data_IF_040860853601
#
_entry.id   IF_040860853601
#
_cell.length_a   1.000
_cell.length_b   1.000
_cell.length_c   1.000
_cell.angle_alpha   90.00
_cell.angle_beta   90.00
_cell.angle_gamma   90.00
#
_symmetry.space_group_name_H-M   'P 1'
#
loop_
_entity.id
_entity.type
_entity.pdbx_description
1 polymer ?
#
# COMPACT_ATOMS: atom_id res chain seq x y z
N UNK A 1 16.56 -15.62 15.24
CA UNK A 1 15.06 -14.81 15.73
C UNK A 1 14.05 -15.32 14.37
N UNK A 2 13.22 -15.16 14.77
CA UNK A 2 12.11 -15.66 13.80
C UNK A 2 12.10 -14.11 12.57
N UNK A 3 11.78 -15.26 11.68
CA UNK A 3 11.89 -13.62 10.29
C UNK A 3 10.54 -13.55 10.37
N UNK A 4 10.35 -12.65 9.56
CA UNK A 4 8.97 -11.73 9.31
C UNK A 4 8.48 -11.01 8.00
N UNK A 5 8.29 -9.86 8.23
CA UNK A 5 7.99 -9.06 7.13
C UNK A 5 8.63 -7.65 6.67
N UNK A 6 9.14 -7.05 6.01
CA UNK A 6 9.71 -5.85 5.97
C UNK A 6 9.07 -5.07 5.26
N UNK A 7 8.14 -3.59 5.45
CA UNK A 7 8.02 -2.85 4.79
C UNK A 7 8.85 -1.74 4.69
N UNK A 8 9.19 -1.22 3.32
CA UNK A 8 10.28 -0.78 2.80
C UNK A 8 10.01 0.62 2.34
N UNK A 9 10.48 1.54 1.98
CA UNK A 9 9.96 3.10 1.19
C UNK A 9 8.93 4.11 1.74
N UNK A 10 8.32 4.69 1.24
CA UNK A 10 7.47 5.72 1.89
C UNK A 10 6.74 5.50 3.17
N UNK A 11 7.39 6.59 3.82
CA UNK A 11 7.30 6.85 5.43
C UNK A 11 6.32 8.39 5.19
N UNK A 12 5.29 9.00 5.34
CA UNK A 12 4.86 10.15 5.31
C UNK A 12 4.08 10.66 6.39
N UNK A 13 3.31 11.53 6.62
CA UNK A 13 2.70 12.10 7.79
C UNK A 13 1.89 13.03 7.17
N UNK A 14 0.32 12.62 7.35
CA UNK A 14 -1.13 13.37 6.48
C UNK A 14 -1.26 14.43 7.36
N UNK A 15 -1.43 15.61 7.36
CA UNK A 15 -2.25 16.92 7.58
C UNK A 15 -3.33 17.15 7.32
N UNK A 16 -4.32 16.72 7.70
CA UNK A 16 -5.84 17.19 7.46
C UNK A 16 -6.04 18.73 7.62
N UNK A 17 -6.71 19.25 6.78
CA UNK A 17 -7.48 20.60 7.11
C UNK A 17 -9.13 20.42 6.19
N UNK A 18 -9.65 21.54 6.79
CA UNK A 18 -10.57 21.51 6.19
C UNK A 18 -11.42 22.88 5.71
N UNK A 19 -11.93 22.85 4.42
CA UNK A 19 -12.09 24.15 3.85
C UNK A 19 -13.63 24.29 3.33
N UNK A 20 -14.55 24.99 3.23
CA UNK A 20 -15.94 24.84 2.76
C UNK A 20 -15.43 25.58 1.44
N UNK A 21 -14.69 26.13 0.56
CA UNK A 21 -14.21 26.65 -0.85
C UNK A 21 -12.77 26.36 -0.99
N UNK A 22 -12.45 25.97 -2.30
CA UNK A 22 -10.86 26.30 -2.34
C UNK A 22 -10.74 27.45 -2.82
N UNK A 23 -9.39 28.77 -2.63
CA UNK A 23 -9.30 29.70 -2.80
C UNK A 23 -9.04 29.91 -4.39
N UNK A 24 -8.98 30.87 -5.16
CA UNK A 24 -8.51 31.32 -6.49
C UNK A 24 -7.11 31.30 -5.62
N UNK A 25 -5.90 31.50 -6.89
CA UNK A 25 -4.38 31.79 -7.11
C UNK A 25 -3.95 33.18 -6.38
N UNK A 26 -3.85 33.58 -5.18
CA UNK A 26 -4.02 34.85 -4.57
C UNK A 26 -4.55 35.23 -3.96
N UNK A 27 -5.86 34.24 -3.84
CA UNK A 27 -6.74 34.53 -2.45
C UNK A 27 -6.26 33.73 -1.35
N UNK A 28 -7.18 34.07 -0.28
CA UNK A 28 -7.15 33.58 1.15
C UNK A 28 -8.63 33.15 1.62
N UNK A 29 -8.26 32.02 1.95
CA UNK A 29 -9.58 30.76 2.69
C UNK A 29 -9.24 30.52 4.24
N UNK A 30 -10.34 30.70 5.24
CA UNK A 30 -10.11 30.44 6.33
C UNK A 30 -10.34 28.72 6.42
N UNK A 31 -9.23 27.97 7.23
CA UNK A 31 -9.14 26.36 7.77
C UNK A 31 -10.61 26.75 8.72
N UNK A 32 -11.38 25.77 8.23
CA UNK A 32 -12.95 25.79 9.19
C UNK A 32 -12.18 24.45 10.44
N UNK A 33 -11.77 23.29 10.06
CA UNK A 33 -11.38 22.78 11.12
C UNK A 33 -9.68 21.59 10.84
N UNK A 34 -9.07 21.28 11.58
CA UNK A 34 -8.44 20.29 11.32
C UNK A 34 -8.33 18.99 11.93
N UNK A 35 -7.96 17.65 11.21
CA UNK A 35 -7.90 16.27 12.17
C UNK A 35 -6.47 16.25 12.54
N UNK A 36 -6.31 15.19 13.68
CA UNK A 36 -5.10 14.75 14.09
C UNK A 36 -4.22 13.84 12.66
N UNK A 37 -2.94 14.33 13.06
CA UNK A 37 -1.85 13.76 12.14
C UNK A 37 -2.04 12.67 12.06
N UNK A 38 -2.11 11.90 11.05
CA UNK A 38 -1.84 10.02 10.93
C UNK A 38 -0.59 9.77 10.04
N UNK A 39 -0.41 8.71 9.88
CA UNK A 39 0.56 8.07 9.38
C UNK A 39 -0.34 8.03 7.78
N UNK A 40 1.01 8.09 6.84
CA UNK A 40 0.39 7.52 5.32
C UNK A 40 1.95 6.93 4.64
N UNK A 41 1.32 7.01 3.67
CA UNK A 41 2.77 6.07 2.52
C UNK A 41 2.43 4.79 2.78
N UNK A 42 2.97 4.14 1.67
CA UNK A 42 3.01 2.02 1.91
C UNK A 42 3.86 1.54 3.33
N UNK A 43 4.73 1.90 3.56
CA UNK A 43 5.47 1.49 4.70
C UNK A 43 4.88 1.56 5.98
N UNK A 44 4.51 2.77 6.10
CA UNK A 44 3.95 3.46 7.05
C UNK A 44 2.36 2.63 7.36
N UNK A 45 1.69 2.60 6.58
CA UNK A 45 0.42 2.13 6.60
C UNK A 45 0.81 0.74 6.91
N UNK A 46 1.00 -0.23 5.75
CA UNK A 46 1.10 -1.39 5.72
C UNK A 46 1.74 -2.11 6.72
N UNK A 47 2.93 -1.47 7.50
CA UNK A 47 3.55 -1.92 8.71
C UNK A 47 2.55 -1.89 9.89
N UNK A 48 1.59 -0.47 10.14
CA UNK A 48 1.14 -0.77 11.07
C UNK A 48 -0.40 -1.33 11.28
N UNK A 49 -0.68 -2.05 10.07
CA UNK A 49 -2.00 -2.37 9.64
C UNK A 49 -1.41 -4.22 10.19
N UNK A 50 -0.74 -4.22 9.49
CA UNK A 50 0.28 -6.01 10.32
C UNK A 50 0.72 -5.51 11.88
N UNK A 51 1.28 -4.70 12.11
CA UNK A 51 1.02 -4.99 13.61
C UNK A 51 0.48 -4.92 14.16
N UNK A 52 -1.30 -4.18 13.66
CA UNK A 52 -2.04 -4.48 14.36
C UNK A 52 -2.97 -5.92 14.10
N UNK A 53 -2.96 -6.71 12.72
CA UNK A 53 -3.54 -7.91 12.63
C UNK A 53 -2.61 -8.80 13.60
N UNK A 54 -1.79 -9.01 13.93
CA UNK A 54 -1.00 -9.56 14.79
C UNK A 54 0.25 -9.32 15.40
N UNK A 55 0.04 -8.74 16.60
CA UNK A 55 0.89 -7.85 17.60
C UNK A 55 2.42 -9.26 18.16
N UNK A 56 2.21 -10.39 17.41
CA UNK A 56 3.49 -11.45 17.55
C UNK A 56 4.11 -11.17 16.22
N UNK A 57 4.24 -10.92 15.25
CA UNK A 57 4.81 -11.13 14.05
C UNK A 57 6.16 -10.17 13.98
N UNK A 58 6.90 -10.33 13.27
CA UNK A 58 7.75 -9.75 13.80
C UNK A 58 8.14 -8.50 12.05
N UNK A 59 8.06 -7.62 12.65
CA UNK A 59 8.02 -6.49 11.51
C UNK A 59 8.94 -5.55 11.49
N UNK A 60 9.51 -5.04 10.09
CA UNK A 60 10.99 -5.05 9.79
C UNK A 60 10.20 -3.00 9.00
N UNK A 61 11.23 -2.23 9.31
CA UNK A 61 10.53 -0.83 8.69
C UNK A 61 11.91 -0.33 8.02
N UNK A 62 12.17 -0.40 6.85
CA UNK A 62 13.06 0.65 5.92
C UNK A 62 12.36 1.49 5.21
N UNK A 63 13.44 2.80 5.99
CA UNK A 63 12.88 3.90 4.97
C UNK A 63 13.12 5.24 5.50
N UNK A 64 13.19 6.84 5.54
CA UNK A 64 12.99 7.63 5.96
C UNK A 64 12.36 8.45 6.53
N UNK A 65 13.11 8.63 8.25
CA UNK A 65 12.57 10.01 8.81
C UNK A 65 13.45 10.72 9.45
N UNK A 66 13.05 12.27 9.02
CA UNK A 66 14.04 13.17 9.29
C UNK A 66 14.01 13.52 10.73
N UNK A 67 15.09 14.18 10.97
CA UNK A 67 15.13 14.86 12.96
C UNK A 67 14.42 16.28 12.53
N UNK A 68 12.93 15.81 12.64
CA UNK A 68 12.08 17.15 12.78
C UNK A 68 10.65 16.89 13.47
N UNK A 69 9.96 17.74 13.21
CA UNK A 69 8.66 17.41 14.63
C UNK A 69 7.65 16.17 14.21
N UNK A 70 7.60 16.34 12.59
CA UNK A 70 6.67 15.63 11.64
C UNK A 70 7.56 14.31 11.78
N UNK A 71 8.17 13.96 11.93
CA UNK A 71 9.45 12.63 11.87
C UNK A 71 9.17 12.00 13.66
N UNK A 72 9.26 12.93 14.49
CA UNK A 72 9.19 12.81 15.93
C UNK A 72 7.58 12.22 16.28
N UNK A 73 6.72 12.52 15.54
CA UNK A 73 5.14 12.20 15.63
C UNK A 73 5.83 10.13 15.02
N UNK A 74 5.93 10.54 13.56
CA UNK A 74 5.92 8.97 12.73
C UNK A 74 6.53 7.92 14.03
N UNK A 75 7.81 8.49 14.42
CA UNK A 75 7.76 7.65 15.50
C UNK A 75 7.32 7.21 16.62
N UNK A 76 6.77 8.11 17.22
CA UNK A 76 5.77 8.11 18.45
C UNK A 76 4.67 6.95 18.00
N UNK A 77 4.36 6.92 16.71
CA UNK A 77 3.40 6.03 15.94
C UNK A 77 3.74 4.61 16.36
N UNK A 78 5.22 4.33 15.93
CA UNK A 78 5.75 3.02 15.57
C UNK A 78 6.00 2.57 17.10
N UNK A 79 6.65 3.41 17.95
CA UNK A 79 6.50 2.52 19.46
C UNK A 79 5.88 2.32 20.40
N UNK A 80 4.48 2.69 19.69
CA UNK A 80 3.17 1.65 20.12
C UNK A 80 3.21 0.65 19.80
N UNK A 81 4.31 0.16 18.85
CA UNK A 81 3.96 -1.56 18.41
C UNK A 81 5.43 -2.27 18.79
N UNK A 82 5.19 -2.61 19.97
CA UNK A 82 6.66 -3.35 20.33
C UNK A 82 7.27 -4.64 18.93
N UNK A 83 6.57 -5.13 18.24
CA UNK A 83 6.88 -5.99 17.48
C UNK A 83 7.29 -5.18 15.98
N UNK A 84 7.24 -3.72 15.66
CA UNK A 84 7.83 -2.90 14.59
C UNK A 84 9.27 -2.71 15.14
N UNK A 85 10.53 -3.33 14.63
CA UNK A 85 11.88 -2.74 14.39
C UNK A 85 12.04 -1.43 13.61
N UNK A 86 12.70 -0.62 14.07
CA UNK A 86 12.69 0.71 13.26
C UNK A 86 14.39 0.91 13.03
N UNK A 87 15.42 -0.06 13.38
CA UNK A 87 16.57 -0.30 13.30
C UNK A 87 17.06 0.48 11.54
N UNK A 88 16.27 -0.08 10.50
CA UNK A 88 16.02 0.19 9.14
C UNK A 88 15.87 1.93 8.60
N UNK A 89 15.59 2.66 9.24
CA UNK A 89 15.13 3.54 9.45
C UNK A 89 16.39 4.34 9.67
N UNK A 90 16.20 5.25 8.18
CA UNK A 90 17.29 6.19 8.04
C UNK A 90 17.28 7.59 8.27
N UNK A 91 18.25 8.92 7.95
CA UNK A 91 17.94 10.21 8.02
C UNK A 91 18.78 10.27 6.95
N UNK A 92 17.85 10.60 5.36
CA UNK A 92 18.44 11.23 4.41
C UNK A 92 17.88 12.89 3.92
N UNK A 93 17.35 13.35 5.16
CA UNK A 93 16.54 14.69 4.67
C UNK A 93 15.25 15.00 5.86
N UNK A 94 14.38 15.90 5.49
CA UNK A 94 13.38 16.23 6.29
C UNK A 94 12.28 14.63 5.96
N UNK A 95 11.26 14.53 7.16
CA UNK A 95 10.06 13.50 6.82
C UNK A 95 9.63 14.39 5.79
N UNK A 96 8.83 13.42 5.24
CA UNK A 96 8.11 13.19 3.89
C UNK A 96 6.61 13.73 4.74
N UNK A 97 5.69 14.36 4.02
CA UNK A 97 4.37 14.87 4.60
C UNK A 97 3.45 15.29 3.16
N UNK A 98 2.27 14.84 3.98
CA UNK A 98 1.12 15.34 2.63
C UNK A 98 0.06 16.19 3.51
N UNK A 99 -0.06 17.65 2.68
CA UNK A 99 -1.28 18.11 3.13
C UNK A 99 -2.45 17.77 2.53
N UNK A 100 -3.15 17.03 3.51
CA UNK A 100 -4.94 17.21 2.69
C UNK A 100 -5.77 17.97 3.20
N UNK A 101 -6.40 18.64 1.98
CA UNK A 101 -7.11 19.69 1.79
C UNK A 101 -8.23 18.89 1.86
N UNK A 102 -9.58 18.82 2.73
CA UNK A 102 -10.35 18.50 2.46
C UNK A 102 -11.85 19.19 2.02
N UNK A 103 -12.56 19.48 1.34
CA UNK A 103 -13.53 20.52 1.38
C UNK A 103 -15.26 19.85 1.83
N UNK A 104 -15.57 20.69 2.80
CA UNK A 104 -16.76 20.29 3.47
C UNK A 104 -18.07 20.82 2.70
N UNK A 105 -17.96 20.97 1.44
CA UNK A 105 -19.01 21.04 0.72
C UNK A 105 -19.18 19.79 -0.22
N UNK A 106 -17.94 19.69 -0.94
CA UNK A 106 -18.49 18.43 -2.26
C UNK A 106 -17.73 17.12 -1.67
N UNK A 107 -17.26 17.09 -0.23
CA UNK A 107 -16.36 16.25 0.32
C UNK A 107 -15.37 15.65 -0.25
N UNK A 108 -14.50 16.19 -1.33
CA UNK A 108 -13.45 16.09 -1.89
C UNK A 108 -12.19 16.23 -1.18
N UNK A 109 -11.42 15.43 -1.17
CA UNK A 109 -9.83 15.69 -0.84
C UNK A 109 -8.84 15.75 -2.11
N UNK A 110 -7.99 17.20 -1.80
CA UNK A 110 -6.82 17.52 -2.96
C UNK A 110 -5.66 16.78 -1.24
N UNK A 111 -4.44 16.64 -2.46
CA UNK A 111 -3.51 16.32 -1.83
C UNK A 111 -1.99 17.25 -2.21
N UNK A 112 -1.38 17.80 -1.08
CA UNK A 112 -0.24 18.30 -1.85
C UNK A 112 1.10 17.64 -1.08
N UNK A 113 1.87 16.91 -1.91
CA UNK A 113 2.88 15.91 -0.91
C UNK A 113 4.10 16.40 -1.35
N UNK A 114 5.13 17.00 -0.10
CA UNK A 114 6.45 16.73 0.04
C UNK A 114 7.08 15.04 0.04
N UNK A 115 7.56 14.99 -0.90
CA UNK A 115 8.76 13.64 -0.58
C UNK A 115 9.97 13.51 0.27
N UNK A 116 10.30 14.80 0.63
CA UNK A 116 11.27 15.03 1.63
C UNK A 116 12.57 13.85 1.25
N UNK A 117 13.23 13.36 2.34
CA UNK A 117 14.31 12.29 2.44
C UNK A 117 13.99 10.93 1.70
N UNK A 118 12.08 10.35 1.59
CA UNK A 118 12.15 9.61 0.89
C UNK A 118 12.68 9.78 -0.62
N UNK A 119 12.74 10.59 -1.50
CA UNK A 119 12.95 10.53 -2.32
C UNK A 119 14.73 9.96 -3.08
N UNK A 120 14.98 10.01 -1.68
CA UNK A 120 16.35 9.39 -1.83
C UNK A 120 16.67 8.28 -1.58
N UNK A 121 15.61 7.31 -0.73
CA UNK A 121 16.13 6.04 -0.14
C UNK A 121 16.41 5.18 -1.59
N UNK A 122 17.20 4.41 -1.15
CA UNK A 122 17.28 3.24 -2.40
C UNK A 122 17.46 1.68 -1.62
N UNK A 123 18.15 0.92 -2.51
CA UNK A 123 19.06 -0.17 -2.19
C UNK A 123 19.48 -0.15 -1.14
N UNK A 124 20.69 0.68 -1.03
CA UNK A 124 22.12 1.51 -0.56
C UNK A 124 21.76 1.75 0.82
N UNK A 125 20.97 1.74 1.30
CA UNK A 125 20.39 1.95 2.57
C UNK A 125 19.40 1.14 3.45
N UNK A 126 19.46 -0.17 2.55
CA UNK A 126 19.14 -1.55 3.36
C UNK A 126 20.02 -3.08 3.61
N UNK A 127 20.41 -2.88 5.34
CA UNK A 127 21.40 -3.97 5.55
C UNK A 127 20.66 -4.84 5.31
N UNK A 128 21.12 -5.38 3.50
CA UNK A 128 20.66 -6.86 3.13
C UNK A 128 21.06 -7.87 3.89
N UNK A 129 22.13 -8.17 4.49
CA UNK A 129 22.82 -9.46 5.50
C UNK A 129 22.12 -9.19 6.56
N UNK A 130 21.98 -8.35 7.22
CA UNK A 130 21.26 -8.69 8.63
C UNK A 130 19.79 -8.36 9.03
N UNK A 131 19.29 -8.29 7.44
CA UNK A 131 17.68 -7.82 7.63
C UNK A 131 17.30 -9.32 7.87
N UNK A 132 16.11 -9.56 9.32
CA UNK A 132 15.66 -10.95 9.68
C UNK A 132 14.56 -10.85 8.83
N UNK A 133 14.04 -11.02 7.79
CA UNK A 133 13.09 -11.01 6.80
C UNK A 133 12.76 -11.98 6.03
N UNK A 134 11.83 -12.77 5.34
CA UNK A 134 11.54 -13.38 4.51
C UNK A 134 10.77 -13.25 3.41
N UNK A 135 9.63 -11.79 3.58
CA UNK A 135 9.33 -10.99 2.87
C UNK A 135 9.80 -9.65 3.01
N UNK A 136 9.80 -8.97 1.70
CA UNK A 136 9.74 -7.36 1.64
C UNK A 136 8.50 -7.22 0.97
N UNK A 137 8.20 -6.16 1.27
CA UNK A 137 7.19 -5.15 0.99
C UNK A 137 7.59 -3.77 0.51
N UNK A 138 7.63 -3.70 -0.93
CA UNK A 138 8.21 -2.04 -1.12
C UNK A 138 7.52 -0.90 -2.13
N UNK A 139 7.68 0.21 -2.02
CA UNK A 139 7.20 1.01 -3.31
C UNK A 139 6.53 2.03 -2.33
N UNK A 140 6.12 2.88 -2.73
CA UNK A 140 5.15 2.77 -3.65
C UNK A 140 6.32 3.21 -5.04
N UNK A 141 5.92 2.29 -6.09
CA UNK A 141 6.40 2.99 -7.92
C UNK A 141 5.60 3.99 -8.02
N UNK A 142 6.29 4.93 -8.40
CA UNK A 142 5.69 6.13 -8.82
C UNK A 142 5.91 7.45 -7.43
N UNK A 143 6.57 7.24 -6.48
CA UNK A 143 6.71 7.89 -5.42
C UNK A 143 7.84 7.69 -4.19
N UNK A 144 8.72 7.33 -5.51
CA UNK A 144 10.14 6.26 -4.10
C UNK A 144 11.29 7.07 -5.94
N UNK A 145 10.93 8.88 -5.80
CA UNK A 145 11.86 8.78 -7.02
C UNK A 145 13.28 8.27 -7.15
N UNK A 146 14.39 8.02 -6.29
CA UNK A 146 15.35 6.88 -6.09
C UNK A 146 15.27 5.69 -6.96
N UNK A 147 14.15 5.12 -6.57
CA UNK A 147 13.94 4.04 -7.02
C UNK A 147 13.38 3.84 -8.42
N UNK A 148 12.19 5.00 -8.91
CA UNK A 148 11.52 5.21 -10.20
C UNK A 148 12.61 5.68 -11.08
N UNK A 149 13.79 5.78 -10.88
CA UNK A 149 14.76 6.31 -12.22
C UNK A 149 15.22 5.32 -12.51
N UNK A 150 15.56 5.29 -14.11
CA UNK A 150 16.35 4.31 -14.91
C UNK A 150 17.33 3.88 -14.67
N UNK A 151 17.54 2.10 -14.28
CA UNK A 151 18.76 1.48 -14.70
C UNK A 151 19.32 0.68 -15.47
N UNK A 152 20.38 0.83 -16.25
CA UNK A 152 21.02 0.27 -17.27
C UNK A 152 20.91 -1.24 -17.83
N UNK A 153 20.31 -2.03 -16.57
CA UNK A 153 20.37 -3.43 -17.04
C UNK A 153 18.78 -3.70 -15.99
N UNK A 154 18.35 -3.64 -15.38
CA UNK A 154 17.00 -3.93 -14.74
C UNK A 154 15.88 -2.99 -15.24
N UNK A 155 16.22 -2.25 -16.23
CA UNK A 155 15.44 -1.41 -16.48
C UNK A 155 14.98 -0.30 -15.50
N UNK A 156 14.34 -0.30 -14.12
CA UNK A 156 14.44 0.60 -13.17
C UNK A 156 15.08 0.20 -11.73
N UNK A 157 15.49 1.21 -11.03
CA UNK A 157 16.35 1.42 -9.78
C UNK A 157 15.30 0.02 -8.88
N UNK A 158 14.30 0.07 -9.10
CA UNK A 158 13.00 -0.76 -8.25
C UNK A 158 13.28 -2.10 -8.58
N UNK A 159 13.42 -2.41 -9.79
CA UNK A 159 13.52 -3.22 -10.18
C UNK A 159 14.99 -4.39 -9.62
N UNK A 160 16.06 -3.18 -9.68
CA UNK A 160 17.30 -3.75 -8.96
C UNK A 160 17.41 -3.75 -7.47
N UNK A 161 16.40 -2.96 -7.23
CA UNK A 161 15.88 -3.44 -5.62
C UNK A 161 15.18 -4.62 -4.77
N UNK A 162 13.85 -4.78 -6.09
CA UNK A 162 13.90 -6.66 -5.76
C UNK A 162 14.29 -7.56 -6.33
N UNK A 163 15.24 -7.04 -7.36
CA UNK A 163 16.26 -8.63 -7.69
C UNK A 163 17.32 -8.91 -6.19
N UNK A 164 17.90 -7.72 -5.95
CA UNK A 164 18.79 -7.61 -5.04
C UNK A 164 18.04 -8.39 -3.42
N UNK A 165 17.02 -7.98 -3.41
CA UNK A 165 15.94 -8.66 -2.03
C UNK A 165 15.70 -9.93 -2.23
N UNK A 166 15.85 -10.26 -3.48
CA UNK A 166 15.78 -12.27 -4.14
C UNK A 166 16.92 -12.64 -3.89
N UNK A 167 18.14 -11.92 -4.16
CA UNK A 167 19.65 -12.93 -3.91
C UNK A 167 19.76 -13.00 -2.65
N UNK A 168 18.88 -11.76 -1.69
CA UNK A 168 19.43 -12.36 0.08
C UNK A 168 18.17 -13.52 0.24
N UNK A 169 17.28 -14.01 -0.56
CA UNK A 169 16.60 -15.19 -0.39
C UNK A 169 15.56 -14.67 -0.09
N UNK A 170 14.85 -13.15 0.03
CA UNK A 170 13.32 -12.71 0.35
C UNK A 170 12.18 -12.82 -0.95
N UNK A 171 11.55 -13.26 0.12
CA UNK A 171 9.96 -12.73 -1.34
C UNK A 171 9.92 -11.64 -1.36
N UNK A 172 9.12 -11.11 -2.50
CA UNK A 172 9.37 -9.81 -2.60
C UNK A 172 7.57 -8.94 -3.07
N UNK A 173 7.37 -8.10 -2.72
CA UNK A 173 5.80 -7.32 -3.16
C UNK A 173 6.18 -6.38 -3.24
N UNK A 174 5.47 -5.70 -4.10
CA UNK A 174 5.50 -4.19 -4.39
C UNK A 174 3.81 -3.75 -4.35
N UNK A 175 3.59 -2.47 -4.60
CA UNK A 175 2.13 -1.59 -4.82
C UNK A 175 2.76 -0.49 -5.89
N UNK A 176 1.65 0.38 -6.54
CA UNK A 176 1.53 1.15 -7.51
C UNK A 176 1.05 1.84 -7.17
N UNK A 177 1.85 3.53 -6.65
CA UNK A 177 0.62 4.77 -6.63
C UNK A 177 -0.58 5.03 -8.21
N UNK A 178 -2.00 4.79 -7.44
CA UNK A 178 -2.87 5.82 -8.59
C UNK A 178 -2.17 7.03 -9.16
N UNK A 179 -1.22 7.25 -10.13
CA UNK A 179 -0.86 8.86 -10.20
C UNK A 179 -1.31 9.03 -11.54
N UNK A 180 -2.05 10.25 -12.15
CA UNK A 180 -2.15 10.32 -13.28
C UNK A 180 -1.32 10.71 -13.94
N UNK A 181 -1.35 10.17 -15.29
CA UNK A 181 -0.11 10.80 -16.62
C UNK A 181 0.98 10.42 -16.18
N UNK A 182 1.56 9.44 -15.20
CA UNK A 182 2.30 7.98 -15.24
C UNK A 182 2.63 7.40 -16.16
N UNK A 183 3.69 6.96 -16.79
CA UNK A 183 4.18 6.38 -17.42
C UNK A 183 4.26 4.69 -17.16
N UNK A 184 2.88 4.21 -16.78
CA UNK A 184 2.58 2.58 -16.29
C UNK A 184 2.86 1.43 -17.09
N UNK A 185 2.93 1.59 -18.30
CA UNK A 185 3.23 0.46 -19.41
C UNK A 185 4.74 0.31 -19.14
N UNK A 186 5.91 1.05 -19.17
CA UNK A 186 6.97 1.65 -19.75
C UNK A 186 7.69 1.05 -17.73
N UNK A 187 7.41 1.86 -17.18
CA UNK A 187 8.10 1.99 -15.59
C UNK A 187 7.45 0.45 -14.70
N UNK A 188 6.21 -0.05 -15.01
CA UNK A 188 6.15 -0.95 -13.88
C UNK A 188 6.23 -2.37 -14.55
N UNK A 189 6.20 -3.03 -15.70
CA UNK A 189 6.95 -4.70 -15.78
C UNK A 189 8.55 -4.51 -15.90
N UNK A 190 9.50 -3.35 -15.68
CA UNK A 190 10.64 -4.25 -15.57
C UNK A 190 10.67 -4.71 -13.64
N UNK A 191 10.19 -3.70 -12.88
CA UNK A 191 10.18 -4.19 -11.30
C UNK A 191 9.28 -5.70 -11.23
N UNK A 192 8.30 -5.74 -12.24
CA UNK A 192 7.25 -7.03 -12.18
C UNK A 192 8.25 -8.42 -12.42
N UNK A 193 9.32 -8.74 -13.05
CA UNK A 193 9.78 -9.31 -12.94
C UNK A 193 10.25 -10.01 -11.73
N UNK A 194 10.52 -9.62 -10.96
CA UNK A 194 11.43 -9.70 -9.52
C UNK A 194 10.46 -9.23 -8.63
N UNK A 195 9.02 -9.56 -8.70
CA UNK A 195 7.77 -9.92 -7.68
C UNK A 195 7.20 -11.24 -6.80
N UNK A 196 6.98 -11.68 -6.68
CA UNK A 196 6.33 -12.83 -6.08
C UNK A 196 4.85 -12.47 -5.65
N UNK A 197 4.87 -11.32 -4.98
CA UNK A 197 3.44 -11.08 -4.91
C UNK A 197 2.82 -9.44 -4.95
N UNK A 198 2.18 -9.81 -6.12
CA UNK A 198 1.48 -7.94 -6.84
C UNK A 198 -0.17 -8.04 -6.53
N UNK A 199 0.13 -7.11 -5.70
CA UNK A 199 -1.66 -6.27 -4.96
C UNK A 199 -1.61 -4.79 -5.81
N UNK A 200 -2.55 -4.95 -6.74
CA UNK A 200 -2.63 -3.56 -6.94
C UNK A 200 -4.38 -3.53 -7.01
N UNK A 201 -4.94 -2.19 -7.73
CA UNK A 201 -6.33 -1.38 -7.65
C UNK A 201 -6.44 -1.77 -9.31
N UNK A 202 -7.88 -1.88 -9.58
CA UNK A 202 -7.91 -2.16 -11.24
C UNK A 202 -7.62 -1.13 -12.24
N UNK A 203 -7.15 0.61 -11.26
CA UNK A 203 -6.81 1.60 -12.06
C UNK A 203 -5.50 1.47 -13.13
N UNK A 204 -4.31 0.93 -11.48
CA UNK A 204 -3.26 0.07 -11.91
C UNK A 204 -2.88 -0.53 -12.71
N UNK A 205 -3.58 -1.72 -12.59
CA UNK A 205 -4.07 -2.60 -13.60
C UNK A 205 -4.35 -2.27 -15.19
N UNK A 206 -5.79 -1.39 -15.05
CA UNK A 206 -6.00 -0.89 -16.37
C UNK A 206 -4.62 -0.18 -16.72
N UNK A 207 -3.96 0.53 -16.25
CA UNK A 207 -2.68 1.16 -16.69
C UNK A 207 -1.45 0.80 -17.16
N UNK A 208 -1.30 -0.43 -16.51
CA UNK A 208 -0.16 -1.08 -16.64
C UNK A 208 -0.73 -2.19 -17.58
N UNK A 209 -1.58 -2.70 -17.63
CA UNK A 209 -1.67 -3.96 -19.32
C UNK A 209 -2.60 -3.14 -20.81
N UNK A 210 -3.33 -1.96 -20.49
CA UNK A 210 -3.65 -1.24 -21.11
C UNK A 210 -5.20 -2.16 -21.53
N UNK A 211 -5.48 -2.71 -20.31
CA UNK A 211 -7.17 -3.21 -20.71
C UNK A 211 -8.26 -2.81 -19.79
N UNK A 212 -9.31 -1.77 -20.16
CA UNK A 212 -10.21 -1.59 -19.83
C UNK A 212 -10.66 -2.18 -18.91
N UNK A 213 -10.78 -2.27 -17.40
CA UNK A 213 -11.35 -2.57 -16.36
C UNK A 213 -12.35 -1.91 -15.85
N UNK A 214 -12.57 -0.64 -16.14
CA UNK A 214 -13.47 0.32 -15.52
C UNK A 214 -13.60 1.76 -16.66
N UNK A 215 -14.79 1.97 -17.34
CA UNK A 215 -14.84 2.92 -18.02
C UNK A 215 -15.10 3.87 -17.70
N UNK A 216 -15.12 4.92 -19.12
CA UNK A 216 -15.34 6.46 -18.26
C UNK A 216 -16.79 6.88 -17.59
N UNK A 217 -17.70 5.85 -17.78
CA UNK A 217 -19.32 5.79 -17.17
C UNK A 217 -18.59 5.61 -15.66
N UNK A 218 -17.64 4.74 -15.20
CA UNK A 218 -17.88 4.14 -14.19
C UNK A 218 -18.18 2.73 -14.37
N UNK A 219 -18.47 2.63 -15.13
CA UNK A 219 -18.78 0.33 -15.15
C UNK A 219 -17.83 -0.53 -15.33
N UNK A 220 -17.67 -1.44 -14.36
CA UNK A 220 -16.65 -2.19 -14.14
C UNK A 220 -16.76 -3.74 -15.83
N UNK A 221 -15.65 -3.62 -15.93
CA UNK A 221 -15.83 -5.18 -17.29
C UNK A 221 -15.23 -6.08 -16.66
N UNK A 222 -16.24 -6.71 -15.87
CA UNK A 222 -15.44 -7.74 -14.72
C UNK A 222 -14.64 -9.08 -15.68
N UNK A 223 -15.10 -9.55 -17.37
CA UNK A 223 -14.93 -10.20 -17.98
C UNK A 223 -13.44 -10.05 -18.14
N UNK A 224 -12.65 -8.90 -18.07
CA UNK A 224 -11.18 -8.13 -18.81
C UNK A 224 -10.56 -8.34 -17.18
N UNK A 225 -10.75 -9.02 -15.95
CA UNK A 225 -9.99 -8.54 -15.02
C UNK A 225 -9.17 -10.34 -14.94
N UNK A 226 -9.88 -11.03 -15.10
CA UNK A 226 -8.66 -12.14 -15.72
C UNK A 226 -7.77 -11.98 -16.57
N UNK A 227 -8.21 -11.97 -18.26
CA UNK A 227 -6.94 -11.54 -18.93
C UNK A 227 -5.93 -10.26 -18.27
N UNK A 228 -6.44 -9.41 -17.56
CA UNK A 228 -5.34 -8.45 -17.14
C UNK A 228 -4.50 -8.98 -15.85
N UNK A 229 -4.74 -10.05 -15.16
CA UNK A 229 -4.30 -10.69 -14.23
C UNK A 229 -3.38 -11.49 -15.30
N UNK A 230 -3.61 -11.97 -15.90
CA UNK A 230 -2.38 -13.26 -16.77
C UNK A 230 -1.96 -12.15 -17.40
N UNK A 231 -2.08 -10.79 -17.60
CA UNK A 231 -0.78 -10.53 -18.70
C UNK A 231 0.19 -10.02 -17.30
N UNK A 232 -0.57 -9.12 -16.22
CA UNK A 232 0.55 -8.88 -15.29
C UNK A 232 1.09 -9.73 -14.91
N UNK A 233 1.04 -11.10 -14.95
CA UNK A 233 1.57 -12.64 -14.47
C UNK A 233 2.83 -13.09 -15.67
N UNK A 234 2.13 -12.40 -16.85
CA UNK A 234 3.25 -12.39 -18.38
C UNK A 234 4.59 -10.97 -17.85
N UNK A 235 4.60 -10.36 -16.89
CA UNK A 235 5.37 -9.81 -17.25
C UNK A 235 6.98 -10.22 -16.02
N UNK A 236 6.12 -11.79 -15.39
CA UNK A 236 7.33 -12.20 -14.40
C UNK A 236 6.70 -12.61 -13.04
N UNK A 237 5.77 -11.92 -12.61
CA UNK A 237 4.89 -11.83 -11.28
C UNK A 237 4.78 -13.98 -11.18
N UNK A 238 5.43 -14.16 -9.93
CA UNK A 238 5.54 -15.90 -9.82
C UNK A 238 4.88 -16.56 -8.73
N UNK A 239 4.90 -15.95 -7.94
CA UNK A 239 3.33 -16.31 -7.10
C UNK A 239 1.77 -16.03 -6.81
N UNK A 240 1.77 -14.76 -6.35
CA UNK A 240 0.58 -14.62 -6.49
C UNK A 240 0.39 -13.29 -7.62
N UNK A 241 -0.75 -13.02 -8.44
CA UNK A 241 -0.80 -11.57 -9.04
C UNK A 241 -2.39 -11.10 -8.39
N UNK A 242 -2.83 -10.13 -7.77
CA UNK A 242 -3.82 -9.75 -7.18
C UNK A 242 -4.31 -8.52 -7.82
N UNK A 243 -5.80 -8.36 -7.92
CA UNK A 243 -6.58 -6.99 -8.43
C UNK A 243 -7.47 -7.30 -7.65
N UNK A 244 -7.86 -5.18 -6.60
CA UNK A 244 -8.72 -5.10 -5.73
C UNK A 244 -9.33 -3.84 -6.70
N UNK A 245 -11.06 -3.80 -6.02
CA UNK A 245 -11.42 -2.46 -6.41
C UNK A 245 -12.48 -2.73 -5.34
N UNK A 246 -13.67 -1.34 -5.42
CA UNK A 246 -14.52 -1.31 -4.08
C UNK A 246 -15.88 -2.56 -4.51
N UNK A 247 -15.91 -3.15 -5.55
CA UNK A 247 -16.81 -4.54 -5.44
C UNK A 247 -16.13 -5.77 -5.51
N UNK A 248 -14.87 -5.93 -5.71
CA UNK A 248 -14.38 -7.45 -5.40
C UNK A 248 -13.22 -7.26 -5.64
N UNK A 249 -12.50 -8.85 -5.04
CA UNK A 249 -11.22 -8.95 -5.74
C UNK A 249 -10.91 -10.30 -6.19
N UNK A 250 -9.78 -9.92 -6.92
CA UNK A 250 -9.52 -11.48 -7.30
C UNK A 250 -7.98 -11.46 -7.96
N UNK A 251 -7.81 -12.89 -8.22
CA UNK A 251 -5.92 -13.38 -8.05
C UNK A 251 -5.90 -14.48 -8.91
N UNK A 252 -4.73 -14.51 -9.26
CA UNK A 252 -4.28 -15.81 -9.89
C UNK A 252 -3.00 -16.38 -8.85
N UNK A 253 -2.80 -17.80 -8.46
CA UNK A 253 -1.89 -18.11 -7.73
C UNK A 253 -0.61 -18.77 -8.56
N UNK A 254 0.35 -19.25 -8.36
CA UNK A 254 1.31 -20.33 -8.94
C UNK A 254 0.75 -20.76 -9.87
N UNK A 255 0.07 -21.25 -9.94
CA UNK A 255 -0.44 -22.49 -10.99
C UNK A 255 -1.31 -21.89 -12.11
N UNK A 256 -1.93 -20.58 -11.74
CA UNK A 256 -2.77 -19.95 -12.90
C UNK A 256 -4.10 -20.42 -12.35
N UNK A 257 -4.56 -20.62 -11.34
CA UNK A 257 -5.82 -20.85 -10.54
C UNK A 257 -6.79 -19.53 -10.10
N UNK A 258 -7.44 -19.32 -10.66
CA UNK A 258 -8.41 -18.18 -10.55
C UNK A 258 -9.35 -18.51 -9.38
N UNK A 259 -9.32 -17.20 -8.73
CA UNK A 259 -9.85 -16.33 -7.15
C UNK A 259 -10.73 -15.52 -7.35
N UNK A 260 -11.70 -15.07 -6.51
CA UNK A 260 -12.22 -13.77 -6.51
C UNK A 260 -12.79 -14.17 -5.16
N UNK A 261 -13.24 -12.44 -4.54
CA UNK A 261 -14.37 -12.26 -3.38
C UNK A 261 -15.28 -11.16 -3.35
N UNK A 262 -16.20 -11.56 -3.27
CA UNK A 262 -16.62 -9.95 -2.99
C UNK A 262 -16.66 -9.10 -2.22
N UNK A 263 -17.02 -7.86 -2.06
CA UNK A 263 -16.70 -7.16 -1.42
C UNK A 263 -17.53 -7.00 -0.05
N UNK A 264 -17.31 -6.76 1.04
CA UNK A 264 -18.59 -7.02 2.22
C UNK A 264 -19.78 -5.55 2.12
N UNK A 265 -20.94 -6.06 2.16
CA UNK A 265 -21.98 -5.49 2.46
C UNK A 265 -22.22 -4.53 3.45
N UNK A 266 -21.14 -3.54 3.50
CA UNK A 266 -20.95 -2.54 5.00
C UNK A 266 -22.38 -1.76 4.53
N UNK A 267 -23.26 -1.44 6.72
CA UNK A 267 -24.03 -1.10 6.37
C UNK A 267 -23.75 0.69 5.84
N UNK A 268 -24.90 1.27 5.37
CA UNK A 268 -24.77 2.55 5.91
C UNK A 268 -24.38 3.28 7.06
N UNK A 269 -23.67 4.24 7.03
CA UNK A 269 -22.84 5.40 7.78
C UNK A 269 -21.92 4.45 8.67
N UNK A 270 -21.69 3.10 8.20
CA UNK A 270 -20.21 2.13 8.22
C UNK A 270 -18.77 2.79 8.11
N UNK A 271 -18.95 3.26 7.13
CA UNK A 271 -17.45 3.99 6.31
C UNK A 271 -17.39 5.54 6.71
N UNK A 272 -16.27 5.45 7.41
CA UNK A 272 -15.81 7.33 7.60
C UNK A 272 -14.23 7.78 6.68
N UNK A 273 -13.62 6.79 6.24
CA UNK A 273 -12.93 7.37 5.46
C UNK A 273 -12.45 6.29 4.16
N UNK A 274 -11.87 6.42 3.56
CA UNK A 274 -11.36 5.44 2.37
C UNK A 274 -9.98 5.57 2.16
N UNK A 275 -9.15 6.32 2.75
CA UNK A 275 -7.51 6.40 2.19
C UNK A 275 -7.19 5.10 3.18
N UNK A 276 -6.07 4.41 2.57
CA UNK A 276 -5.41 3.59 3.31
C UNK A 276 -5.97 1.63 3.14
N UNK A 277 -7.44 1.92 2.50
CA UNK A 277 -8.35 0.90 1.97
C UNK A 277 -7.38 -0.29 1.35
N UNK A 278 -6.55 0.53 0.15
CA UNK A 278 -5.64 -0.58 -0.33
C UNK A 278 -4.61 -1.25 0.35
N UNK A 279 -3.63 -0.11 0.72
CA UNK A 279 -2.54 -0.72 2.20
C UNK A 279 -3.09 -1.87 2.72
N UNK A 280 -4.36 -1.60 3.83
CA UNK A 280 -5.09 -2.48 4.51
C UNK A 280 -5.66 -3.93 3.89
N UNK A 281 -6.03 -4.05 2.54
CA UNK A 281 -6.14 -4.52 1.26
C UNK A 281 -4.48 -5.64 1.32
N UNK A 282 -3.83 -5.06 0.92
CA UNK A 282 -2.33 -6.01 0.75
C UNK A 282 -2.06 -5.99 2.08
N UNK A 283 -2.08 -5.37 3.09
CA UNK A 283 -1.62 -5.92 4.55
C UNK A 283 -2.03 -7.16 5.08
N UNK A 284 -3.58 -7.03 4.47
CA UNK A 284 -3.81 -8.46 4.85
C UNK A 284 -3.20 -9.73 3.82
N UNK A 285 -3.06 -9.57 2.22
CA UNK A 285 -2.70 -10.37 1.68
C UNK A 285 -1.37 -10.76 1.91
N UNK A 286 -0.14 -10.04 2.27
CA UNK A 286 0.83 -9.87 2.45
C UNK A 286 0.71 -10.99 4.02
N UNK A 287 0.21 -10.52 4.97
CA UNK A 287 0.05 -11.37 5.96
C UNK A 287 -0.43 -12.94 6.42
N UNK A 288 -1.26 -13.26 4.73
CA UNK A 288 -1.71 -14.55 4.56
C UNK A 288 -0.24 -15.00 3.45
N UNK A 289 0.52 -14.50 2.76
CA UNK A 289 1.70 -14.96 2.51
C UNK A 289 2.55 -15.72 3.25
N UNK A 290 2.94 -14.33 4.23
CA UNK A 290 3.81 -14.86 5.29
C UNK A 290 3.18 -16.01 6.13
N UNK A 291 2.15 -16.43 6.42
CA UNK A 291 1.66 -17.53 6.79
C UNK A 291 1.23 -18.73 6.30
N UNK A 292 1.32 -19.02 4.84
CA UNK A 292 2.03 -20.00 4.02
C UNK A 292 -0.05 -19.94 3.79
N UNK A 293 -0.80 -19.44 3.61
CA UNK A 293 -2.14 -19.50 3.51
C UNK A 293 -2.52 -19.40 2.21
N UNK A 294 -3.47 -20.32 1.37
CA UNK A 294 -3.74 -19.91 -0.01
C UNK A 294 -4.19 -19.11 -0.55
N UNK A 295 -4.75 -18.10 -1.86
CA UNK A 295 -4.88 -17.21 -2.55
C UNK A 295 -6.16 -16.88 -1.58
N UNK A 296 -7.03 -18.08 -1.93
CA UNK A 296 -8.46 -17.74 -1.58
C UNK A 296 -8.56 -16.52 -0.08
N UNK A 297 -7.87 -17.39 0.97
CA UNK A 297 -7.57 -17.02 2.52
C UNK A 297 -7.36 -15.83 2.47
N UNK A 298 -6.26 -15.64 1.20
CA UNK A 298 -5.69 -13.93 1.51
C UNK A 298 -6.34 -13.04 0.77
N UNK A 299 -6.94 -13.40 -0.22
CA UNK A 299 -8.17 -12.48 -0.75
C UNK A 299 -9.61 -12.02 0.62
N UNK A 300 -10.04 -13.47 0.80
CA UNK A 300 -10.37 -13.07 2.40
C UNK A 300 -10.17 -11.50 3.33
N UNK A 301 -9.15 -12.61 3.85
CA UNK A 301 -8.16 -11.44 4.62
C UNK A 301 -8.12 -10.34 4.42
N UNK A 302 -7.70 -10.09 3.04
CA UNK A 302 -7.46 -8.35 2.64
C UNK A 302 -8.72 -7.81 2.25
N UNK A 303 -9.80 -8.67 1.88
CA UNK A 303 -11.38 -7.70 2.15
C UNK A 303 -12.05 -7.54 3.26
N UNK A 304 -11.68 -8.21 4.30
CA UNK A 304 -12.03 -8.52 5.42
C UNK A 304 -11.38 -6.99 6.40
N UNK A 305 -9.83 -6.62 6.15
CA UNK A 305 -9.10 -5.77 6.71
C UNK A 305 -8.95 -4.31 6.16
N UNK A 306 -9.32 -4.27 4.72
CA UNK A 306 -9.64 -3.03 4.20
C UNK A 306 -11.38 -2.91 4.48
N UNK A 307 -12.37 -3.76 4.81
CA UNK A 307 -13.03 -3.04 5.62
C UNK A 307 -13.72 -2.41 6.95
N UNK A 308 -12.25 -3.37 7.98
CA UNK A 308 -11.84 -2.82 9.02
C UNK A 308 -11.55 -1.57 8.82
N UNK A 309 -11.07 -0.95 8.06
CA UNK A 309 -10.11 0.35 7.95
C UNK A 309 -10.71 1.37 7.83
N UNK A 310 -11.79 0.82 6.80
CA UNK A 310 -12.99 1.77 6.56
C UNK A 310 -13.89 2.18 7.65
N UNK A 311 -13.86 1.84 8.25
CA UNK A 311 -14.70 1.89 10.05
C UNK A 311 -13.79 3.03 10.74
N UNK A 312 -12.94 3.53 9.82
CA UNK A 312 -12.37 5.09 11.02
C UNK A 312 -12.07 6.03 9.92
N UNK A 313 -11.62 7.21 9.87
CA UNK A 313 -11.45 8.51 9.03
C UNK A 313 -9.77 8.19 8.84
N UNK A 314 -8.95 7.67 9.78
CA UNK A 314 -7.56 7.04 9.14
C UNK A 314 -7.28 5.72 8.71
N UNK A 315 -6.07 6.16 8.19
CA UNK A 315 -6.27 4.76 7.45
C UNK A 315 -5.82 3.48 7.67
N UNK A 316 -5.17 3.20 9.27
CA UNK A 316 -4.80 1.81 9.70
C UNK A 316 -5.52 2.16 11.00
N UNK A 317 -6.37 2.84 11.86
CA UNK A 317 -6.85 2.87 12.96
C UNK A 317 -7.64 2.21 13.14
N UNK A 318 -8.48 1.47 12.11
CA UNK A 318 -9.89 0.74 12.01
C UNK A 318 -9.68 -0.64 12.37
N UNK A 319 -8.08 -1.08 11.58
CA UNK A 319 -7.99 -2.23 11.53
C UNK A 319 -7.60 -2.80 13.03
N UNK A 320 -8.08 -4.50 13.08
CA UNK A 320 -7.98 -5.23 14.32
C UNK A 320 -7.33 -6.43 14.35
N UNK A 321 -7.43 -7.26 15.31
CA UNK A 321 -6.29 -8.45 14.50
C UNK A 321 -7.16 -9.41 13.95
N UNK A 322 -6.02 -10.22 13.42
CA UNK A 322 -7.14 -11.19 12.53
C UNK A 322 -8.55 -12.18 12.45
N UNK A 323 -8.34 -13.00 13.43
CA UNK A 323 -9.22 -12.95 14.37
C UNK A 323 -10.88 -12.16 14.11
N UNK A 324 -10.72 -10.79 14.84
CA UNK A 324 -11.64 -9.71 15.49
C UNK A 324 -12.00 -9.04 13.76
N UNK A 325 -11.50 -8.93 12.37
CA UNK A 325 -11.17 -8.73 11.09
C UNK A 325 -11.99 -9.91 10.72
N UNK A 326 -11.69 -11.25 10.53
CA UNK A 326 -12.70 -11.99 10.17
C UNK A 326 -14.04 -12.27 10.32
N UNK A 327 -14.29 -11.88 11.50
CA UNK A 327 -15.70 -11.97 11.93
C UNK A 327 -16.51 -10.91 10.90
N UNK A 328 -15.78 -9.90 10.59
CA UNK A 328 -16.73 -8.96 9.78
C UNK A 328 -17.41 -9.81 8.36
N UNK A 329 -16.93 -10.44 8.17
CA UNK A 329 -17.08 -11.81 7.07
C UNK A 329 -18.58 -12.72 7.30
N UNK A 330 -18.82 -13.02 8.83
CA UNK A 330 -19.42 -13.54 9.72
C UNK A 330 -20.33 -12.76 8.99
N UNK A 331 -20.33 -11.18 9.69
CA UNK A 331 -21.51 -9.68 9.87
C UNK A 331 -22.20 -9.24 8.55
N UNK A 332 -20.95 -9.37 7.60
CA UNK A 332 -21.25 -8.62 6.27
C UNK A 332 -21.15 -8.90 5.01
N UNK A 333 -20.56 -10.35 4.87
CA UNK A 333 -20.18 -10.62 3.98
C UNK A 333 -21.67 -11.34 3.02
N UNK A 334 -21.30 -11.10 1.56
CA UNK A 334 -22.31 -11.91 1.18
C UNK A 334 -22.74 -13.22 1.17
N UNK A 335 -23.62 -13.68 1.35
CA UNK A 335 -23.87 -15.39 1.25
C UNK A 335 -24.25 -15.69 -0.18
#
# INVERSE_FOLDING_TARGET
>A
MEKGICCAGNIIVDVTYYVDTYPQEGELVHIESSSARSLGGLAANCIEDLARLDPELPLFLAGNIGKDDIGDFARGVFAKHPNIDTSGVVNLGPTGYTLVIGNTNTKYRTFFTYTGGNGLFGEEHVDWDDLPADLIHAGYIFLMRHLDLPDEEYGTKMARFLHTAQEHGLKTSTDIVSQSGADFAHAVPPALKYVDYLTINEYEAQQTTGMILRDEAGRLHRENFRPALEKLRSFGVSTWTVIHCPEFSCGLDENGDYRERESLSLPDGYIKGTVGAGDAFCSGVLYAAEKGWSLEKALLLGTCTAAASLSKPGGTEGVRTVEEVLKLYDLYGKK
#
